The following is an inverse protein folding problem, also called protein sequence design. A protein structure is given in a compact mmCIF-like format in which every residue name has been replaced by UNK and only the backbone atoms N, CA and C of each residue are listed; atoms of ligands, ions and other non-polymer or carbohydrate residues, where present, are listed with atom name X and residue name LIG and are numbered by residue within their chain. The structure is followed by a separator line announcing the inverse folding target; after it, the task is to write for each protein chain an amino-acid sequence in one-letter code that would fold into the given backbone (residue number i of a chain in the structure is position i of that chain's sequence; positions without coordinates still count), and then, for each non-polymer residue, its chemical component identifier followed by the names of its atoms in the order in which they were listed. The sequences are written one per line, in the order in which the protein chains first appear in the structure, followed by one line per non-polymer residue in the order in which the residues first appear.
data_IF_315481794099
#
_entry.id   IF_315481794099
#
_cell.length_a   1.000
_cell.length_b   1.000
_cell.length_c   1.000
_cell.angle_alpha   90.00
_cell.angle_beta   90.00
_cell.angle_gamma   90.00
#
_symmetry.space_group_name_H-M   'P 1'
#
loop_
_entity.id
_entity.type
_entity.pdbx_description
1 polymer ?
#
# COMPACT_ATOMS: atom_id res chain seq x y z
N UNK A 1 -3.88 14.54 -3.77
CA UNK A 1 -2.95 13.36 -4.19
C UNK A 1 -1.91 12.80 -3.91
N UNK A 2 -0.84 12.78 -3.48
CA UNK A 2 0.29 12.67 -3.95
C UNK A 2 0.91 11.09 -3.85
N UNK A 3 1.97 11.08 -5.05
CA UNK A 3 2.31 9.77 -5.19
C UNK A 3 3.99 9.85 -4.15
N UNK A 4 4.10 8.85 -3.27
CA UNK A 4 4.97 8.99 -2.54
C UNK A 4 5.54 7.46 -2.02
N UNK A 5 7.01 7.17 -2.23
CA UNK A 5 7.18 6.24 -2.13
C UNK A 5 7.22 5.61 -0.90
N UNK A 6 6.76 4.79 -0.48
CA UNK A 6 7.04 4.29 1.44
C UNK A 6 8.20 3.67 1.54
N UNK A 7 8.76 3.41 0.56
CA UNK A 7 10.49 2.81 1.13
C UNK A 7 11.30 3.84 1.53
N UNK A 8 10.99 5.37 0.82
CA UNK A 8 11.53 6.42 0.98
C UNK A 8 11.23 7.40 2.09
N UNK A 9 10.23 7.28 2.72
CA UNK A 9 9.02 7.89 3.17
C UNK A 9 8.03 7.01 4.77
N UNK A 10 8.39 7.95 5.68
CA UNK A 10 7.65 7.71 6.99
C UNK A 10 5.99 7.51 6.56
N UNK A 11 5.27 6.78 5.89
CA UNK A 11 3.92 7.08 5.85
C UNK A 11 3.07 7.67 6.81
N UNK A 12 3.56 6.56 7.71
CA UNK A 12 1.98 6.83 9.30
C UNK A 12 2.45 7.90 10.10
N UNK A 13 3.63 8.56 9.98
CA UNK A 13 4.11 10.08 10.15
C UNK A 13 3.12 11.50 9.60
N UNK A 14 3.31 11.01 8.14
CA UNK A 14 2.70 11.76 7.14
C UNK A 14 1.59 12.17 7.16
N UNK A 15 0.60 10.58 7.48
CA UNK A 15 -0.75 10.63 7.56
C UNK A 15 -0.94 11.27 8.78
N UNK A 16 -0.23 10.71 9.74
CA UNK A 16 -0.72 11.73 11.27
C UNK A 16 -0.32 13.40 11.36
N UNK A 17 1.07 13.80 10.54
CA UNK A 17 0.56 15.47 10.38
C UNK A 17 0.26 15.82 9.53
N UNK A 18 -0.66 15.26 8.64
CA UNK A 18 -1.37 15.56 7.16
C UNK A 18 -2.79 15.02 6.93
N UNK A 19 -3.51 14.47 8.16
CA UNK A 19 -4.46 13.28 8.04
C UNK A 19 -6.04 14.64 7.18
N UNK A 20 -7.09 14.11 6.53
CA UNK A 20 -7.63 14.68 5.96
C UNK A 20 -7.35 15.97 5.26
N UNK A 21 -6.06 16.41 5.23
CA UNK A 21 -5.49 16.91 4.06
C UNK A 21 -4.62 16.65 2.48
N UNK A 22 -4.52 15.98 2.75
CA UNK A 22 -3.54 14.71 1.72
C UNK A 22 -3.83 13.79 1.58
N UNK A 23 -3.90 13.01 0.73
CA UNK A 23 -4.13 11.45 0.26
C UNK A 23 -3.03 10.68 -0.38
N UNK A 24 -2.67 9.86 -0.10
CA UNK A 24 -0.78 9.22 -0.17
C UNK A 24 -2.26 8.57 -0.93
N UNK A 25 -0.82 8.06 -2.58
CA UNK A 25 -1.10 7.02 -3.47
C UNK A 25 0.11 6.18 -3.81
N UNK A 26 0.02 4.60 -3.56
CA UNK A 26 1.04 3.53 -3.28
C UNK A 26 0.62 2.88 -2.28
N UNK A 27 1.96 2.38 -1.60
CA UNK A 27 1.74 1.72 -0.09
C UNK A 27 2.00 0.55 -0.22
N UNK A 28 2.05 -0.30 -1.31
CA UNK A 28 3.13 -1.61 -1.36
C UNK A 28 4.54 -1.06 -2.54
N UNK A 29 5.80 -1.89 -1.63
CA UNK A 29 6.99 -1.69 -2.50
C UNK A 29 6.86 -1.70 -3.68
N UNK A 30 7.32 -0.78 -4.33
CA UNK A 30 8.06 -1.12 -5.91
C UNK A 30 9.41 -3.00 -5.57
N UNK A 31 9.81 -2.66 -4.64
CA UNK A 31 11.22 -3.58 -4.31
C UNK A 31 10.33 -4.66 -3.88
N UNK A 32 9.19 -5.13 -2.95
CA UNK A 32 8.55 -5.78 -2.57
C UNK A 32 8.13 -6.85 -4.06
N UNK A 33 7.05 -5.76 -4.80
CA UNK A 33 6.30 -6.54 -6.16
C UNK A 33 7.38 -6.91 -7.08
N UNK A 34 8.75 -6.42 -7.22
CA UNK A 34 9.63 -6.86 -8.10
C UNK A 34 10.08 -8.18 -7.38
N UNK A 35 10.92 -8.01 -6.26
CA UNK A 35 11.82 -9.36 -5.79
C UNK A 35 11.08 -10.02 -4.89
N UNK A 36 9.95 -9.81 -4.05
CA UNK A 36 9.77 -9.97 -2.43
C UNK A 36 8.71 -11.13 -2.89
N UNK A 37 8.48 -12.12 -2.02
CA UNK A 37 7.88 -13.35 -1.97
C UNK A 37 6.18 -12.59 -2.19
N UNK A 38 5.19 -13.37 -2.59
CA UNK A 38 3.62 -12.97 -2.12
C UNK A 38 3.37 -13.03 -0.74
N UNK A 39 4.00 -13.37 -0.07
CA UNK A 39 3.31 -13.38 1.64
C UNK A 39 4.50 -12.28 1.98
N UNK A 40 5.38 -11.65 1.80
CA UNK A 40 5.89 -10.09 1.71
C UNK A 40 4.58 -9.43 1.00
N UNK A 41 4.69 -9.44 0.08
CA UNK A 41 3.48 -8.44 -0.49
C UNK A 41 1.88 -8.58 0.40
N UNK A 42 1.56 -9.36 1.02
CA UNK A 42 0.14 -9.55 1.61
C UNK A 42 0.54 -8.48 3.14
N UNK A 43 1.94 -8.69 3.37
CA UNK A 43 1.81 -8.45 5.00
C UNK A 43 1.84 -6.41 4.65
N UNK A 44 2.71 -6.53 3.57
CA UNK A 44 2.77 -4.52 2.87
C UNK A 44 0.99 -4.28 2.82
N UNK A 45 0.03 -5.14 1.91
CA UNK A 45 -1.14 -4.79 1.80
C UNK A 45 -1.86 -4.53 3.29
N UNK A 46 -1.77 -5.72 3.89
CA UNK A 46 -2.30 -5.39 5.34
C UNK A 46 -1.69 -4.19 5.95
N UNK A 47 -0.56 -3.98 5.47
CA UNK A 47 0.02 -2.52 6.66
C UNK A 47 -0.79 -1.22 6.05
N UNK A 48 -0.87 -1.28 4.54
CA UNK A 48 -1.22 -0.14 3.95
C UNK A 48 -3.07 -0.42 3.99
N UNK A 49 -3.55 -1.25 4.19
CA UNK A 49 -5.06 -1.09 4.91
C UNK A 49 -5.09 -0.70 5.61
N UNK A 50 -4.75 -1.26 6.83
CA UNK A 50 -4.41 -0.47 8.59
C UNK A 50 -3.99 0.95 8.48
N UNK A 51 -2.86 1.30 7.50
CA UNK A 51 -2.55 2.86 7.68
C UNK A 51 -4.28 3.58 7.10
N UNK A 52 -4.69 2.98 5.98
CA UNK A 52 -6.10 3.95 5.23
C UNK A 52 -7.60 3.60 5.92
N UNK A 53 -6.99 2.40 7.29
CA UNK A 53 -8.00 3.06 7.97
C UNK A 53 -8.94 4.15 8.37
N UNK A 54 -8.39 5.06 8.22
CA UNK A 54 -9.22 6.42 8.73
C UNK A 54 -9.00 7.56 7.64
N UNK A 55 -9.13 7.02 6.19
CA UNK A 55 -8.74 7.43 5.09
C UNK A 55 -7.53 7.91 4.68
N UNK A 56 -7.10 8.80 3.66
CA UNK A 56 -5.87 9.48 2.87
C UNK A 56 -5.16 8.59 2.48
N UNK A 57 -5.56 7.01 2.49
CA UNK A 57 -4.28 6.48 1.43
C UNK A 57 -5.35 5.65 0.03
N UNK A 58 -4.75 5.30 -0.73
CA UNK A 58 -4.71 5.02 -1.93
C UNK A 58 -3.90 3.77 -2.60
N UNK A 59 -4.43 2.76 -2.05
CA UNK A 59 -3.29 1.17 -2.32
C UNK A 59 -3.02 1.03 -4.00
N UNK A 60 -1.63 1.56 -4.10
CA UNK A 60 -1.22 1.30 -5.72
C UNK A 60 0.12 0.68 -5.31
N UNK A 61 0.40 -0.13 -6.06
CA UNK A 61 2.61 -0.06 -6.42
C UNK A 61 3.09 1.23 -5.72
N UNK A 62 3.84 1.19 -5.81
CA UNK A 62 5.13 2.53 -4.97
C UNK A 62 5.78 3.70 -6.28
N UNK A 63 5.55 2.51 -7.47
CA UNK A 63 5.69 3.10 -8.74
C UNK A 63 5.11 2.30 -10.32
N UNK A 64 5.29 2.96 -11.12
CA UNK A 64 5.00 2.36 -12.12
C UNK A 64 6.09 1.54 -13.28
N UNK A 65 5.96 0.47 -12.31
CA UNK A 65 6.75 -0.86 -13.33
C UNK A 65 5.86 -1.95 -13.70
N UNK A 66 7.04 -3.18 -14.38
CA UNK A 66 6.44 -3.73 -14.77
C UNK A 66 6.98 -4.83 -13.76
N UNK A 67 6.03 -5.57 -12.83
CA UNK A 67 6.15 -6.43 -11.63
C UNK A 67 6.02 -7.66 -12.09
N UNK A 68 6.50 -8.90 -11.34
CA UNK A 68 6.13 -10.03 -11.00
C UNK A 68 4.36 -10.24 -10.83
N UNK A 69 3.59 -11.38 -11.91
CA UNK A 69 2.19 -11.81 -11.95
C UNK A 69 2.14 -11.90 -11.06
N UNK A 70 2.87 -13.00 -10.02
CA UNK A 70 2.34 -13.20 -8.90
C UNK A 70 2.01 -12.48 -8.11
N UNK A 71 2.66 -11.57 -7.93
CA UNK A 71 2.92 -10.71 -6.58
C UNK A 71 2.13 -9.40 -7.09
N UNK A 72 1.60 -9.19 -8.25
CA UNK A 72 0.84 -8.02 -8.52
C UNK A 72 -0.67 -9.03 -8.11
N UNK A 73 -1.11 -10.45 -8.35
CA UNK A 73 -1.76 -11.03 -8.40
C UNK A 73 -2.35 -11.01 -6.62
N UNK A 74 -1.11 -11.56 -5.66
CA UNK A 74 -1.17 -11.66 -4.77
C UNK A 74 -1.53 -10.17 -3.45
N UNK A 75 -1.40 -9.09 -4.56
CA UNK A 75 -1.57 -7.85 -3.38
C UNK A 75 -2.99 -7.40 -4.00
N UNK A 76 -3.79 -7.86 -5.22
CA UNK A 76 -4.92 -7.86 -5.67
C UNK A 76 -5.90 -8.97 -4.29
N UNK A 77 -5.32 -9.93 -4.59
CA UNK A 77 -6.42 -10.94 -3.79
C UNK A 77 -6.34 -10.36 -2.13
N UNK A 78 -5.26 -9.98 -1.51
CA UNK A 78 -5.11 -9.98 -0.06
C UNK A 78 -6.20 -8.63 0.21
N UNK A 79 -6.46 -7.66 -1.16
CA UNK A 79 -7.33 -6.57 -0.42
C UNK A 79 -8.09 -6.86 -0.75
N UNK A 80 -8.87 -7.72 -1.43
CA UNK A 80 -10.25 -7.96 -2.21
C UNK A 80 -10.71 -8.78 -1.13
N UNK A 81 -9.97 -9.84 0.12
CA UNK A 81 -9.65 -10.39 1.02
C UNK A 81 -10.08 -9.36 1.98
N UNK A 82 -9.47 -8.40 2.47
CA UNK A 82 -9.13 -7.39 3.74
C UNK A 82 -9.76 -6.66 3.72
N UNK A 83 -10.09 -5.54 2.46
CA UNK A 83 -10.68 -4.31 2.33
C UNK A 83 -11.81 -3.91 2.88
N UNK A 84 -12.59 -4.97 3.74
CA UNK A 84 -14.06 -4.73 4.27
C UNK A 84 -13.50 -4.58 5.65
N UNK A 85 -14.01 -3.37 6.02
CA UNK A 85 -13.82 -2.87 7.66
C UNK A 85 -14.76 -3.42 8.13
N UNK A 86 -14.57 -4.15 8.92
CA UNK A 86 -16.00 -4.66 9.77
C UNK A 86 -15.84 -3.45 11.18
N UNK A 87 -17.27 -2.52 10.73
CA UNK A 87 -17.91 -1.89 11.80
C UNK A 87 -18.08 -2.34 13.10
#
# INVERSE_FOLDING_TARGET
ILNIQRECNDWAKILRGFQGRITLWGGVSARTLDRGTTSQVAVEVEECIKLGRMGGVIMAPGHALKYKSENIEAMRKVWEEKRKYRD
#
